data_IF_595985579431
#
_entry.id   IF_595985579431
#
_cell.length_a   1.000
_cell.length_b   1.000
_cell.length_c   1.000
_cell.angle_alpha   90.00
_cell.angle_beta   90.00
_cell.angle_gamma   90.00
#
_symmetry.space_group_name_H-M   'P 1'
#
loop_
_entity.id
_entity.type
_entity.pdbx_description
1 polymer ?
#
# COMPACT_ATOMS: atom_id res chain seq x y z
N UNK A 1 -7.15 -15.51 -11.59
CA UNK A 1 -6.28 -14.64 -10.64
C UNK A 1 -5.61 -14.02 -11.37
N UNK A 2 -5.45 -12.67 -11.40
CA UNK A 2 -4.60 -11.78 -12.33
C UNK A 2 -2.86 -11.96 -12.29
N UNK A 3 -2.05 -11.61 -12.73
CA UNK A 3 -0.43 -11.60 -12.57
C UNK A 3 -0.43 -10.61 -11.69
N UNK A 4 -1.04 -10.05 -11.74
CA UNK A 4 -0.87 -9.13 -10.11
C UNK A 4 -1.43 -9.19 -9.05
N UNK A 5 -2.40 -10.32 -9.04
CA UNK A 5 -2.76 -10.51 -7.44
C UNK A 5 -2.24 -11.72 -7.22
N UNK A 6 -1.34 -12.62 -8.16
CA UNK A 6 -0.55 -13.38 -7.93
C UNK A 6 0.77 -12.68 -7.20
N UNK A 7 1.15 -11.71 -7.57
CA UNK A 7 2.49 -11.16 -6.87
C UNK A 7 1.93 -10.48 -5.36
N UNK A 8 0.96 -9.88 -5.68
CA UNK A 8 0.65 -9.41 -4.15
C UNK A 8 0.24 -10.51 -2.92
N UNK A 9 -0.34 -11.75 -3.15
CA UNK A 9 -0.35 -12.79 -2.63
C UNK A 9 1.04 -13.08 -2.49
N UNK A 10 2.14 -13.48 -3.03
CA UNK A 10 3.36 -13.52 -2.79
C UNK A 10 4.16 -13.01 -1.77
N UNK A 11 3.99 -11.61 -1.91
CA UNK A 11 4.49 -10.47 -1.02
C UNK A 11 3.89 -10.98 0.55
N UNK A 12 2.53 -10.97 0.38
CA UNK A 12 1.57 -11.45 1.95
C UNK A 12 2.35 -12.18 2.39
N UNK A 13 2.48 -13.90 1.69
CA UNK A 13 2.82 -15.31 2.28
C UNK A 13 4.39 -14.73 2.03
N UNK A 14 5.32 -14.17 1.82
CA UNK A 14 6.48 -13.90 1.89
C UNK A 14 6.59 -12.98 4.02
N UNK A 15 6.12 -12.24 3.72
CA UNK A 15 5.57 -11.38 5.04
C UNK A 15 5.74 -12.04 5.98
N UNK A 16 4.43 -13.12 5.92
CA UNK A 16 3.90 -13.93 6.89
C UNK A 16 5.21 -14.79 7.27
N UNK A 17 5.85 -15.41 5.99
CA UNK A 17 7.04 -16.45 6.52
C UNK A 17 8.12 -15.51 7.12
N UNK A 18 8.60 -14.80 6.64
CA UNK A 18 9.42 -13.82 7.50
C UNK A 18 9.16 -13.61 9.27
N UNK A 19 7.67 -13.19 8.73
CA UNK A 19 7.29 -12.63 10.48
C UNK A 19 7.31 -14.51 11.19
N UNK A 20 7.21 -15.39 11.12
CA UNK A 20 6.84 -16.40 11.45
C UNK A 20 8.22 -17.15 11.93
N UNK A 21 9.06 -17.10 10.83
CA UNK A 21 10.82 -17.62 11.45
C UNK A 21 11.31 -16.49 12.53
N UNK A 22 10.96 -14.87 12.35
CA UNK A 22 11.28 -14.09 13.39
C UNK A 22 10.70 -14.20 14.77
N UNK A 23 9.55 -14.69 14.76
CA UNK A 23 8.85 -15.05 16.02
C UNK A 23 9.57 -16.36 16.96
N UNK A 24 9.75 -17.55 15.88
CA UNK A 24 10.24 -18.61 16.03
C UNK A 24 11.92 -18.52 16.40
N UNK A 25 12.88 -17.61 16.10
CA UNK A 25 14.06 -17.39 15.80
C UNK A 25 14.09 -16.89 17.90
N UNK A 26 13.03 -15.55 17.78
CA UNK A 26 13.19 -14.80 19.21
C UNK A 26 12.58 -16.14 20.33
N UNK A 27 11.65 -16.57 20.11
CA UNK A 27 10.94 -17.84 21.56
C UNK A 27 12.64 -18.33 21.48
N UNK A 28 13.06 -19.20 20.60
CA UNK A 28 14.41 -20.03 20.96
C UNK A 28 15.27 -19.21 21.86
N UNK A 29 15.86 -17.79 21.33
CA UNK A 29 16.82 -16.93 21.85
C UNK A 29 16.47 -16.60 23.56
N UNK A 30 15.06 -16.37 23.41
CA UNK A 30 14.47 -15.86 24.89
C UNK A 30 14.23 -17.22 25.66
N UNK A 31 14.12 -18.52 25.31
CA UNK A 31 14.45 -19.95 26.33
C UNK A 31 15.49 -19.97 26.29
N UNK A 32 16.42 -19.58 25.90
CA UNK A 32 18.03 -19.66 26.14
C UNK A 32 18.57 -18.79 26.94
N UNK A 33 17.93 -17.29 26.62
CA UNK A 33 18.94 -15.89 27.37
C UNK A 33 18.05 -15.61 28.96
N UNK A 34 16.33 -16.32 28.56
CA UNK A 34 15.95 -15.63 29.83
C UNK A 34 15.92 -14.23 29.93
N UNK A 35 16.12 -13.37 29.06
CA UNK A 35 16.56 -11.60 29.01
C UNK A 35 15.27 -11.21 28.64
N UNK A 36 14.94 -10.07 30.02
CA UNK A 36 13.36 -9.70 29.39
C UNK A 36 13.03 -8.57 28.04
N UNK A 37 14.63 -8.44 27.84
CA UNK A 37 14.67 -7.40 26.22
C UNK A 37 14.51 -8.33 25.23
N UNK A 38 14.85 -9.73 25.39
CA UNK A 38 14.20 -10.39 24.05
C UNK A 38 12.84 -11.06 24.14
N UNK A 39 12.57 -10.94 25.16
CA UNK A 39 10.85 -10.94 25.27
C UNK A 39 9.81 -9.67 24.83
N UNK A 40 10.05 -8.46 25.13
CA UNK A 40 9.85 -7.32 24.50
C UNK A 40 10.12 -7.44 22.71
N UNK A 41 10.71 -7.85 22.36
CA UNK A 41 11.16 -8.01 20.90
C UNK A 41 10.38 -9.25 20.21
N UNK A 42 10.25 -9.73 21.19
CA UNK A 42 9.33 -11.24 20.20
C UNK A 42 8.04 -10.61 20.66
N UNK A 43 7.43 -9.69 21.62
CA UNK A 43 6.42 -9.08 21.21
C UNK A 43 5.82 -8.05 20.51
N UNK A 44 6.77 -7.66 19.57
CA UNK A 44 6.68 -6.41 18.58
C UNK A 44 6.82 -7.98 17.86
N UNK A 45 7.88 -8.96 17.26
CA UNK A 45 7.31 -9.72 16.70
C UNK A 45 6.06 -10.41 15.92
N UNK A 46 5.32 -10.60 17.09
CA UNK A 46 4.26 -11.00 17.46
C UNK A 46 2.95 -9.96 16.86
N UNK A 47 3.40 -8.95 16.87
CA UNK A 47 2.41 -7.69 16.35
C UNK A 47 2.74 -7.76 14.65
N UNK A 48 4.14 -7.79 14.46
CA UNK A 48 4.24 -7.61 12.92
C UNK A 48 3.92 -9.63 12.18
N UNK A 49 3.75 -10.22 13.02
CA UNK A 49 3.03 -11.32 12.53
C UNK A 49 1.68 -11.01 12.24
N UNK A 50 0.58 -10.52 13.53
CA UNK A 50 -0.51 -10.46 13.17
C UNK A 50 -0.82 -9.41 12.30
N UNK A 51 -0.42 -7.98 11.74
CA UNK A 51 0.02 -6.95 10.84
C UNK A 51 -0.17 -7.74 9.36
N UNK A 52 0.85 -8.72 9.65
CA UNK A 52 1.10 -9.53 8.06
C UNK A 52 0.12 -10.50 7.97
N UNK A 53 -0.50 -11.33 8.82
CA UNK A 53 -1.30 -12.06 8.41
C UNK A 53 -2.63 -11.32 8.23
N UNK A 54 -2.95 -10.06 8.54
CA UNK A 54 -4.37 -8.92 8.29
C UNK A 54 -4.16 -8.73 6.92
N UNK A 55 -2.53 -8.32 6.84
CA UNK A 55 -2.60 -8.08 5.30
C UNK A 55 -2.77 -9.18 4.33
N UNK A 56 -1.89 -10.19 4.14
CA UNK A 56 -2.53 -11.48 3.68
C UNK A 56 -3.91 -11.77 3.54
N UNK A 57 -4.91 -11.76 4.08
CA UNK A 57 -6.31 -11.98 4.57
C UNK A 57 -6.77 -10.95 3.79
N UNK A 58 -6.13 -9.96 3.72
CA UNK A 58 -7.21 -7.94 2.87
C UNK A 58 -6.59 -8.84 1.55
N UNK A 59 -5.31 -8.86 1.05
CA UNK A 59 -5.11 -9.34 -0.34
C UNK A 59 -6.33 -10.28 -0.83
N UNK A 60 -6.04 -11.40 0.10
CA UNK A 60 -6.84 -12.63 -0.46
C UNK A 60 -7.95 -12.63 -0.36
N UNK A 61 -8.74 -11.43 0.47
CA UNK A 61 -10.26 -11.56 -0.05
C UNK A 61 -10.60 -10.50 -0.77
N UNK A 62 -9.54 -9.00 -1.05
CA UNK A 62 -9.72 -8.69 -2.11
C UNK A 62 -9.35 -9.09 -3.59
N UNK A 63 -9.10 -10.30 -3.59
CA UNK A 63 -8.61 -10.80 -4.84
C UNK A 63 -10.09 -11.83 -5.11
N UNK A 64 -11.38 -11.71 -4.38
CA UNK A 64 -12.33 -12.39 -4.53
C UNK A 64 -13.24 -12.09 -5.38
N UNK A 65 -13.89 -12.53 -6.87
CA UNK A 65 -14.77 -11.64 -7.81
C UNK A 65 -16.00 -11.12 -6.85
N UNK A 66 -16.89 -10.32 -7.76
CA UNK A 66 -17.96 -9.70 -6.70
C UNK A 66 -18.92 -10.63 -7.12
N UNK A 67 -19.72 -10.90 -5.83
CA UNK A 67 -20.79 -11.67 -5.32
C UNK A 67 -21.72 -11.00 -5.26
N UNK A 68 -22.95 -11.32 -4.78
CA UNK A 68 -24.41 -10.63 -5.31
C UNK A 68 -24.59 -9.60 -3.62
N UNK A 69 -23.41 -9.65 -2.71
CA UNK A 69 -23.47 -8.39 -1.60
C UNK A 69 -22.61 -7.56 -2.14
N UNK A 70 -21.86 -7.56 -3.01
CA UNK A 70 -20.66 -7.01 -3.05
C UNK A 70 -20.49 -6.84 -4.66
N UNK A 71 -21.48 -5.96 -5.37
CA UNK A 71 -21.58 -5.84 -7.02
C UNK A 71 -20.34 -5.40 -7.51
N UNK A 72 -19.46 -4.81 -7.13
CA UNK A 72 -18.08 -4.15 -7.58
C UNK A 72 -17.02 -5.09 -7.27
N UNK A 73 -16.83 -6.25 -6.56
CA UNK A 73 -15.90 -7.19 -5.75
C UNK A 73 -15.59 -5.98 -4.54
N UNK A 74 -14.35 -7.02 -3.85
CA UNK A 74 -14.19 -7.17 -2.57
C UNK A 74 -12.58 -5.69 -2.56
N UNK A 75 -12.57 -5.46 -3.68
CA UNK A 75 -10.94 -4.52 -4.07
C UNK A 75 -10.90 -3.44 -2.93
N UNK A 76 -12.02 -2.30 -2.32
CA UNK A 76 -12.03 -1.75 -0.82
C UNK A 76 -11.26 -2.22 0.03
N UNK A 77 -11.54 -3.40 0.50
CA UNK A 77 -11.08 -4.04 1.43
C UNK A 77 -9.14 -3.82 1.64
N UNK A 78 -8.59 -3.81 0.16
CA UNK A 78 -6.89 -2.86 0.52
C UNK A 78 -7.21 -1.83 1.24
N UNK A 79 -7.94 -0.89 0.68
CA UNK A 79 -7.91 0.42 1.58
C UNK A 79 -7.99 0.35 2.94
N UNK A 80 -9.04 -0.28 2.94
CA UNK A 80 -9.22 -0.50 4.72
C UNK A 80 -8.29 -0.92 5.55
N UNK A 81 -7.46 -2.01 5.44
CA UNK A 81 -6.55 -2.95 5.55
C UNK A 81 -5.18 -1.80 5.54
N UNK A 82 -4.60 -1.17 4.41
CA UNK A 82 -3.90 -0.13 4.13
C UNK A 82 -4.11 0.96 5.20
N UNK A 83 -5.90 1.40 5.34
CA UNK A 83 -5.74 2.52 6.44
C UNK A 83 -5.32 2.42 7.70
N UNK A 84 -5.46 1.15 8.13
CA UNK A 84 -5.80 0.54 9.51
C UNK A 84 -3.68 0.60 9.66
N UNK A 85 -3.11 -0.01 9.01
CA UNK A 85 -1.74 -0.50 8.95
C UNK A 85 -1.21 0.65 8.93
N UNK A 86 -1.86 1.94 8.27
CA UNK A 86 -0.83 3.19 7.99
C UNK A 86 -1.35 3.57 9.67
N UNK A 87 -1.85 3.87 10.25
CA UNK A 87 -2.41 4.38 12.19
C UNK A 87 -1.53 3.39 12.56
N UNK A 88 -1.37 2.50 12.39
CA UNK A 88 -0.52 1.79 13.43
C UNK A 88 0.61 2.03 13.26
N UNK A 89 1.53 1.88 12.26
CA UNK A 89 2.68 2.45 11.53
C UNK A 89 3.09 4.21 12.08
N UNK A 90 2.01 4.77 12.04
CA UNK A 90 1.78 6.55 12.76
C UNK A 90 2.10 6.60 14.53
N UNK A 91 1.35 5.54 14.76
CA UNK A 91 1.43 5.34 16.34
C UNK A 91 2.99 4.71 16.15
N UNK A 92 3.49 3.56 16.16
CA UNK A 92 4.74 3.30 16.10
C UNK A 92 5.03 4.66 15.95
N UNK A 93 5.74 5.75 14.61
CA UNK A 93 6.44 6.30 14.71
C UNK A 93 6.63 7.63 15.99
N UNK A 94 5.13 7.52 16.17
CA UNK A 94 5.11 8.89 17.56
C UNK A 94 5.88 7.96 18.44
N UNK A 95 5.48 6.79 19.14
CA UNK A 95 6.09 6.18 20.22
C UNK A 95 8.05 6.35 20.15
N UNK A 96 8.47 5.76 18.82
CA UNK A 96 10.05 5.70 18.32
C UNK A 96 10.59 7.20 18.74
N UNK A 97 9.62 7.88 17.71
CA UNK A 97 9.87 9.82 18.08
C UNK A 97 9.85 9.93 19.48
N UNK A 98 9.09 9.44 20.40
CA UNK A 98 9.31 10.00 21.87
C UNK A 98 10.22 9.74 21.97
N UNK A 99 10.51 8.10 22.04
CA UNK A 99 11.63 7.46 22.73
C UNK A 99 13.15 8.30 22.26
N UNK A 100 13.29 8.28 21.21
CA UNK A 100 14.38 9.31 20.55
C UNK A 100 14.92 10.14 21.57
N UNK A 101 13.56 11.57 21.40
CA UNK A 101 13.74 12.29 21.82
C UNK A 101 13.90 12.35 23.86
N UNK A 102 13.88 11.38 24.40
CA UNK A 102 13.46 11.24 25.54
C UNK A 102 15.13 10.73 25.92
N UNK A 103 15.76 10.25 25.07
CA UNK A 103 16.97 9.74 25.43
C UNK A 103 18.06 10.60 25.19
N UNK A 104 17.89 11.56 23.87
CA UNK A 104 18.77 12.86 23.46
C UNK A 104 18.78 13.94 24.92
N UNK A 105 17.80 13.45 25.32
CA UNK A 105 17.37 14.33 27.20
C UNK A 105 17.85 14.05 28.27
N UNK A 106 18.00 12.74 28.15
CA UNK A 106 18.51 12.22 29.53
C UNK A 106 20.14 12.19 29.40
N UNK A 107 20.54 12.33 30.60
CA UNK A 107 22.19 12.67 30.90
C UNK A 107 22.96 11.62 31.06
N UNK A 108 22.41 10.31 31.26
CA UNK A 108 23.04 9.01 30.70
C UNK A 108 22.38 8.79 29.72
N UNK A 109 23.40 8.03 28.80
CA UNK A 109 23.05 7.06 27.75
C UNK A 109 23.01 6.02 28.34
N UNK A 110 22.00 5.41 28.48
CA UNK A 110 22.28 3.30 28.79
C UNK A 110 23.08 2.89 27.76
N UNK A 111 23.61 2.12 28.85
CA UNK A 111 24.88 1.41 28.27
C UNK A 111 24.16 0.21 27.43
N UNK A 112 24.23 0.03 26.04
CA UNK A 112 23.84 -1.09 24.99
C UNK A 112 24.37 -2.45 25.85
N UNK A 113 23.76 -2.73 26.42
CA UNK A 113 24.17 -4.25 26.54
C UNK A 113 24.69 -5.19 26.42
N UNK A 114 25.64 -5.35 25.88
CA UNK A 114 26.40 -6.08 25.23
C UNK A 114 25.60 -7.82 25.82
N UNK A 115 24.79 -8.71 24.49
CA UNK A 115 24.98 -9.76 24.54
C UNK A 115 25.19 -10.22 23.45
N UNK A 116 26.47 -10.78 23.06
CA UNK A 116 26.97 -11.37 21.88
C UNK A 116 26.16 -12.49 21.56
N UNK A 117 25.70 -13.15 21.70
CA UNK A 117 25.13 -13.61 21.05
C UNK A 117 23.43 -13.74 20.13
N UNK A 118 23.21 -12.40 20.68
CA UNK A 118 22.32 -11.60 20.02
C UNK A 118 22.33 -10.82 19.05
N UNK A 119 23.69 -10.50 18.77
CA UNK A 119 24.34 -9.92 17.34
C UNK A 119 23.74 -10.56 16.06
N UNK A 120 24.33 -12.18 15.94
CA UNK A 120 23.82 -13.05 15.13
C UNK A 120 22.59 -13.17 14.42
N UNK A 121 21.25 -13.07 15.84
CA UNK A 121 20.32 -13.31 15.61
C UNK A 121 19.46 -12.00 14.94
N UNK A 122 20.08 -10.85 15.26
CA UNK A 122 19.55 -9.43 14.92
C UNK A 122 20.45 -9.06 13.48
N UNK A 123 21.51 -9.80 12.89
CA UNK A 123 22.20 -9.77 11.58
C UNK A 123 21.27 -10.86 11.01
N UNK A 124 20.97 -11.84 10.87
CA UNK A 124 19.94 -12.51 10.70
C UNK A 124 18.31 -11.92 10.07
N UNK A 125 17.99 -11.24 11.31
CA UNK A 125 16.83 -10.96 11.19
C UNK A 125 16.90 -9.55 9.90
N UNK A 126 17.60 -8.89 10.45
CA UNK A 126 18.28 -7.21 9.06
C UNK A 126 18.31 -8.13 7.40
N UNK A 127 18.93 -9.10 7.15
CA UNK A 127 18.98 -9.67 6.24
C UNK A 127 17.93 -10.09 5.45
N UNK A 128 16.74 -10.91 6.13
CA UNK A 128 15.81 -11.30 6.15
C UNK A 128 14.62 -10.50 6.02
N UNK A 129 14.73 -9.39 6.61
CA UNK A 129 13.97 -7.93 6.72
C UNK A 129 14.14 -7.11 5.72
N UNK A 130 15.45 -7.43 5.10
CA UNK A 130 15.65 -6.40 3.88
C UNK A 130 15.66 -7.31 3.08
N UNK A 131 15.82 -8.55 2.48
CA UNK A 131 15.12 -8.91 1.28
C UNK A 131 13.58 -9.04 1.38
N UNK A 132 12.97 -9.14 2.52
CA UNK A 132 11.50 -9.11 2.03
C UNK A 132 11.10 -7.59 1.37
N UNK A 133 11.45 -6.64 2.43
CA UNK A 133 11.33 -4.76 1.87
C UNK A 133 11.65 -4.75 0.15
N UNK A 134 13.01 -5.21 0.31
CA UNK A 134 13.68 -5.44 -1.69
C UNK A 134 12.38 -5.82 -2.26
N UNK A 135 11.70 -7.14 -1.70
CA UNK A 135 10.51 -8.11 -2.56
C UNK A 135 8.93 -7.58 -2.38
N UNK A 136 8.90 -6.49 -1.51
CA UNK A 136 7.43 -5.45 -1.40
C UNK A 136 7.36 -4.63 -2.01
N UNK A 137 8.64 -3.64 -2.22
CA UNK A 137 9.04 -2.58 -2.73
C UNK A 137 8.90 -3.05 -4.75
N UNK A 138 9.16 -4.14 -4.68
CA UNK A 138 9.22 -4.64 -6.07
C UNK A 138 7.77 -4.73 -6.32
N UNK A 139 6.87 -5.29 -5.94
CA UNK A 139 5.62 -5.74 -5.81
C UNK A 139 4.99 -4.74 -5.78
N UNK A 140 4.73 -3.91 -4.86
CA UNK A 140 4.13 -2.54 -4.74
C UNK A 140 4.12 -1.68 -5.96
N UNK A 141 5.35 -1.68 -6.34
CA UNK A 141 5.50 -0.43 -7.53
C UNK A 141 4.83 -1.54 -8.73
N UNK A 142 4.90 -2.41 -9.01
CA UNK A 142 4.64 -3.09 -10.37
C UNK A 142 2.51 -3.52 -10.32
N UNK A 143 2.15 -3.53 -9.16
CA UNK A 143 0.75 -4.10 -8.66
C UNK A 143 -0.20 -2.94 -8.50
N UNK A 144 0.52 -1.97 -7.35
CA UNK A 144 -0.05 -0.74 -7.09
C UNK A 144 -0.88 -0.79 -5.75
N UNK A 145 -0.84 -2.15 -4.77
CA UNK A 145 -1.10 -2.41 -4.28
C UNK A 145 -1.32 -1.46 -2.95
N UNK A 146 -1.75 -1.21 -2.27
CA UNK A 146 -1.86 -0.20 -0.84
C UNK A 146 -1.38 -1.07 -0.03
N UNK A 147 -2.01 -1.92 0.44
CA UNK A 147 -1.74 -3.07 1.10
C UNK A 147 -0.18 -3.52 1.26
N UNK A 148 0.46 -4.22 0.33
CA UNK A 148 1.85 -4.31 0.16
C UNK A 148 2.95 -3.53 0.32
N UNK A 149 2.49 -1.97 -0.19
CA UNK A 149 3.12 -0.63 0.18
C UNK A 149 2.88 -0.07 2.04
N UNK A 150 1.84 -0.48 2.09
CA UNK A 150 1.99 -0.21 3.81
C UNK A 150 2.98 -1.02 4.67
N UNK A 151 2.94 -2.67 3.97
CA UNK A 151 3.50 -3.64 4.50
C UNK A 151 5.15 -3.57 4.73
N UNK A 152 5.35 -2.74 3.36
CA UNK A 152 7.16 -2.48 2.95
C UNK A 152 7.54 -0.96 4.31
N UNK A 153 6.44 -0.43 3.99
CA UNK A 153 6.80 0.68 5.21
C UNK A 153 7.10 0.44 6.69
N UNK A 154 5.98 -0.70 7.14
CA UNK A 154 6.20 -1.36 7.97
C UNK A 154 7.15 -2.23 8.81
N UNK A 155 7.67 -3.48 7.80
CA UNK A 155 9.60 -3.61 7.88
C UNK A 155 10.33 -2.84 7.51
N UNK A 156 10.20 -1.32 6.97
CA UNK A 156 11.10 -0.35 6.81
C UNK A 156 11.53 -0.03 8.10
N UNK A 157 10.64 0.70 8.60
CA UNK A 157 10.67 1.01 9.98
C UNK A 157 10.93 0.19 10.89
N UNK A 158 11.30 -1.05 10.82
CA UNK A 158 11.86 -1.90 12.11
C UNK A 158 13.36 -2.04 11.38
N UNK A 159 13.62 -1.58 9.97
CA UNK A 159 15.28 -1.80 9.58
C UNK A 159 15.73 -0.64 9.67
N UNK A 160 15.77 0.09 9.76
CA UNK A 160 16.57 1.71 9.57
C UNK A 160 16.83 1.84 10.74
N UNK A 161 16.10 1.50 12.25
CA UNK A 161 16.23 2.44 13.64
C UNK A 161 17.36 0.88 14.03
N UNK A 162 17.14 -0.38 13.47
CA UNK A 162 17.87 -1.52 13.48
C UNK A 162 19.78 -1.57 13.21
N UNK A 163 19.42 -0.84 11.89
CA UNK A 163 20.62 -0.26 11.05
C UNK A 163 21.29 0.25 11.65
N UNK A 164 20.60 1.92 12.12
CA UNK A 164 20.90 2.82 13.02
C UNK A 164 21.98 2.45 14.62
N UNK A 165 21.03 1.23 14.85
CA UNK A 165 21.45 1.16 16.44
C UNK A 165 23.15 0.00 16.38
N UNK A 166 23.41 -0.26 15.29
CA UNK A 166 24.76 -1.12 15.01
C UNK A 166 25.30 -0.10 14.68
N UNK A 167 25.09 0.72 13.19
CA UNK A 167 26.03 2.15 13.25
C UNK A 167 26.51 2.65 14.65
N UNK A 168 25.52 2.93 15.57
CA UNK A 168 25.98 3.43 16.94
C UNK A 168 26.55 3.15 17.77
N UNK A 169 26.48 1.64 17.67
CA UNK A 169 27.25 0.87 18.56
C UNK A 169 28.81 0.83 18.09
N UNK A 170 28.86 0.67 16.54
CA UNK A 170 30.33 0.58 16.13
C UNK A 170 30.62 2.08 16.13
N UNK A 171 30.10 3.38 15.83
CA UNK A 171 30.73 4.32 16.24
C UNK A 171 31.00 4.91 17.96
N UNK A 172 30.13 3.97 18.53
CA UNK A 172 30.47 4.40 19.76
C UNK A 172 31.71 3.79 20.51
N UNK A 173 32.16 2.56 19.63
CA UNK A 173 33.24 2.03 20.26
C UNK A 173 34.65 2.39 19.16
N UNK A 174 34.38 2.83 17.93
CA UNK A 174 35.63 3.76 17.61
C UNK A 174 35.63 5.52 18.23
N UNK A 175 34.60 6.16 18.09
CA UNK A 175 34.43 7.82 18.11
C UNK A 175 33.88 8.09 19.77
N UNK A 176 33.51 7.45 20.35
CA UNK A 176 32.43 7.70 21.63
C UNK A 176 31.55 8.36 21.36
N UNK A 177 30.89 8.01 20.15
CA UNK A 177 29.61 9.09 19.85
C UNK A 177 28.02 8.29 20.02
N UNK A 178 27.94 8.20 21.06
CA UNK A 178 26.48 7.39 22.06
C UNK A 178 25.71 8.05 21.23
N UNK A 179 25.36 9.48 21.03
CA UNK A 179 24.05 9.87 20.52
C UNK A 179 23.57 9.86 19.23
N UNK A 180 24.25 9.21 18.36
CA UNK A 180 23.85 8.97 16.40
C UNK A 180 22.68 7.90 16.47
N UNK A 181 22.91 6.89 17.56
CA UNK A 181 21.44 6.21 17.41
C UNK A 181 20.23 6.72 17.69
N UNK A 182 20.05 7.74 17.96
CA UNK A 182 19.17 8.33 18.82
C UNK A 182 18.57 9.61 17.79
N UNK A 183 19.51 10.10 16.74
CA UNK A 183 19.61 10.48 16.08
C UNK A 183 18.76 10.15 14.37
N UNK A 184 19.35 8.91 14.49
CA UNK A 184 19.01 8.00 13.31
C UNK A 184 17.35 7.52 13.60
N UNK A 185 17.15 6.88 14.66
CA UNK A 185 16.18 7.04 15.31
C UNK A 185 14.69 8.06 15.20
N UNK A 186 14.91 9.26 15.58
CA UNK A 186 13.97 10.22 15.37
C UNK A 186 14.31 10.67 13.30
N UNK A 187 15.37 10.76 12.52
CA UNK A 187 15.17 10.37 11.16
C UNK A 187 14.10 9.37 10.63
N UNK A 188 14.37 8.13 11.41
CA UNK A 188 13.50 7.06 10.85
C UNK A 188 11.91 7.20 11.25
N UNK A 189 11.54 8.02 12.75
CA UNK A 189 10.55 8.28 12.96
C UNK A 189 9.59 9.33 11.75
N UNK A 190 10.27 10.39 11.79
CA UNK A 190 10.01 11.16 10.63
C UNK A 190 9.80 10.39 9.36
N UNK A 191 10.30 9.86 8.67
CA UNK A 191 10.51 9.36 7.43
C UNK A 191 9.27 8.29 7.73
N UNK A 192 8.97 7.20 8.80
CA UNK A 192 8.03 6.78 8.69
C UNK A 192 6.66 7.02 8.76
N UNK A 193 6.22 8.28 9.76
CA UNK A 193 5.43 9.25 9.98
C UNK A 193 5.05 9.78 8.77
N UNK A 194 5.69 10.46 7.32
CA UNK A 194 5.45 10.64 6.63
C UNK A 194 5.20 10.03 5.11
N UNK A 195 5.59 8.60 5.42
CA UNK A 195 5.45 7.13 4.54
C UNK A 195 3.78 7.04 5.10
N UNK A 196 3.65 7.09 6.26
CA UNK A 196 2.19 6.12 7.13
C UNK A 196 0.81 7.59 6.47
N UNK A 197 1.40 8.81 6.52
CA UNK A 197 0.80 9.84 6.52
C UNK A 197 0.05 9.94 4.76
N UNK A 198 1.21 9.85 3.72
CA UNK A 198 0.62 9.33 2.42
C UNK A 198 0.09 7.84 2.22
N UNK A 199 0.38 7.19 2.74
CA UNK A 199 -0.40 5.75 2.60
C UNK A 199 -2.06 5.86 3.13
N UNK A 200 -2.10 6.69 4.56
CA UNK A 200 -3.42 7.12 4.88
C UNK A 200 -4.27 7.83 4.05
N UNK A 201 -3.50 9.04 4.02
CA UNK A 201 -4.45 9.89 2.41
C UNK A 201 -4.99 9.33 1.40
N UNK A 202 -3.72 8.27 0.54
CA UNK A 202 -4.05 7.81 -0.31
C UNK A 202 -5.33 6.60 -0.14
N UNK A 203 -5.57 5.75 0.65
CA UNK A 203 -6.30 5.04 1.37
C UNK A 203 -8.06 5.72 1.55
N UNK A 204 -7.81 6.69 2.54
CA UNK A 204 -8.73 7.67 2.89
C UNK A 204 -9.30 8.18 1.46
N UNK A 205 -8.35 8.39 0.40
CA UNK A 205 -9.06 9.09 -0.74
C UNK A 205 -9.47 8.24 -1.70
N UNK A 206 -9.33 7.52 -1.51
CA UNK A 206 -10.06 5.85 -2.47
C UNK A 206 -11.27 5.51 -1.81
N UNK A 207 -11.50 5.28 -0.58
CA UNK A 207 -13.02 5.88 0.34
C UNK A 207 -13.85 6.18 -0.13
N UNK A 208 -13.33 7.53 -0.30
CA UNK A 208 -13.89 8.86 -0.69
C UNK A 208 -13.91 8.65 -1.98
N UNK A 209 -14.30 7.70 -3.08
CA UNK A 209 -14.07 7.71 -4.69
C UNK A 209 -12.95 8.99 -5.00
N UNK A 210 -12.31 8.89 -5.01
CA UNK A 210 -11.18 10.52 -5.64
C UNK A 210 -11.10 10.01 -6.77
N UNK A 211 -11.05 11.13 -7.79
CA UNK A 211 -10.83 10.73 -9.31
C UNK A 211 -9.17 10.07 -9.71
N UNK A 212 -9.13 8.99 -10.50
CA UNK A 212 -7.60 8.69 -11.39
C UNK A 212 -6.89 9.23 -11.30
N UNK A 213 -5.52 9.15 -10.98
CA UNK A 213 -4.20 10.54 -11.54
C UNK A 213 -4.76 11.10 -12.78
N UNK A 214 -4.32 12.48 -12.76
CA UNK A 214 -5.03 13.43 -13.81
C UNK A 214 -3.82 13.00 -15.13
N UNK A 215 -2.63 12.01 -15.18
CA UNK A 215 -2.09 10.80 -16.37
C UNK A 215 -3.56 10.59 -16.93
N UNK A 216 -4.04 9.11 -16.43
CA UNK A 216 -4.52 8.62 -16.48
C UNK A 216 -6.25 9.32 -17.41
N UNK A 217 -7.17 10.04 -16.48
CA UNK A 217 -7.89 10.37 -16.79
C UNK A 217 -7.82 11.43 -18.11
N UNK A 218 -6.71 11.77 -18.69
CA UNK A 218 -6.55 12.79 -20.15
C UNK A 218 -6.19 11.63 -20.99
N UNK A 219 -5.42 10.64 -20.60
CA UNK A 219 -5.64 9.82 -21.13
C UNK A 219 -6.47 9.12 -22.16
N UNK A 220 -7.52 8.73 -21.00
CA UNK A 220 -8.70 7.99 -21.42
C UNK A 220 -9.83 9.60 -22.45
N UNK A 221 -9.45 10.22 -21.71
CA UNK A 221 -10.11 11.90 -22.31
C UNK A 221 -9.69 11.23 -23.87
N UNK A 222 -8.66 11.47 -24.28
CA UNK A 222 -7.70 11.42 -25.49
C UNK A 222 -8.03 10.26 -26.67
N UNK A 223 -8.40 8.94 -25.93
CA UNK A 223 -9.00 7.60 -26.43
C UNK A 223 -10.36 7.79 -26.72
N UNK A 224 -10.86 8.39 -26.24
CA UNK A 224 -12.55 8.56 -26.45
C UNK A 224 -12.72 10.06 -27.44
N UNK A 225 -12.16 11.10 -27.10
CA UNK A 225 -12.33 11.95 -28.10
C UNK A 225 -11.55 11.66 -29.39
N UNK A 226 -11.01 10.84 -29.64
CA UNK A 226 -10.18 10.41 -31.32
C UNK A 226 -11.10 9.33 -31.99
N UNK A 227 -11.71 8.61 -30.76
CA UNK A 227 -12.77 7.23 -31.38
C UNK A 227 -13.64 7.23 -32.42
N UNK A 228 -13.51 6.53 -33.27
CA UNK A 228 -14.03 6.69 -34.56
C UNK A 228 -15.38 6.55 -34.37
N UNK A 229 -16.51 7.21 -34.49
CA UNK A 229 -18.08 7.06 -34.51
C UNK A 229 -18.69 7.79 -32.95
N UNK A 230 -17.66 8.44 -32.33
CA UNK A 230 -17.89 9.46 -31.96
C UNK A 230 -17.82 10.86 -31.50
N UNK A 231 -19.10 11.53 -31.59
CA UNK A 231 -18.68 12.99 -32.33
C UNK A 231 -18.36 14.13 -30.69
N UNK A 232 -18.43 13.33 -29.14
CA UNK A 232 -18.81 14.12 -28.35
C UNK A 232 -18.54 13.03 -27.25
N UNK A 233 -17.66 14.17 -25.99
CA UNK A 233 -17.75 12.59 -24.37
C UNK A 233 -18.46 14.02 -23.38
N UNK A 234 -19.28 13.81 -22.59
CA UNK A 234 -19.32 14.35 -21.53
C UNK A 234 -19.40 13.48 -20.26
N UNK A 235 -19.05 14.04 -19.14
CA UNK A 235 -19.74 13.13 -17.55
C UNK A 235 -19.02 11.97 -17.59
N UNK A 236 -16.99 12.24 -17.34
CA UNK A 236 -16.55 11.60 -17.33
C UNK A 236 -16.06 11.20 -15.88
N UNK A 237 -16.59 10.42 -15.36
CA UNK A 237 -16.13 9.89 -13.69
C UNK A 237 -15.25 9.11 -13.68
N UNK A 238 -14.35 9.13 -12.86
CA UNK A 238 -13.48 8.03 -12.59
C UNK A 238 -12.88 7.87 -11.50
N UNK A 239 -12.70 6.87 -10.61
CA UNK A 239 -12.76 6.74 -8.73
C UNK A 239 -11.88 5.53 -9.03
N UNK A 240 -11.20 4.95 -7.73
CA UNK A 240 -10.32 4.32 -7.43
C UNK A 240 -10.76 3.22 -6.50
N UNK A 241 -10.67 1.79 -6.35
CA UNK A 241 -10.68 0.90 -4.88
C UNK A 241 -9.67 0.00 -5.28
N UNK A 242 -8.44 -0.20 -3.74
CA UNK A 242 -7.52 -0.75 -4.24
C UNK A 242 -7.07 -0.57 -5.17
N UNK A 243 -6.50 -1.58 -5.89
CA UNK A 243 -5.77 -1.33 -7.23
C UNK A 243 -6.64 -1.26 -8.57
N UNK A 244 -8.07 -1.09 -8.66
CA UNK A 244 -8.61 -1.29 -9.45
C UNK A 244 -9.09 0.17 -9.89
N UNK A 245 -9.21 0.47 -11.28
CA UNK A 245 -9.87 1.95 -11.15
C UNK A 245 -11.16 1.83 -11.96
N UNK A 246 -12.36 2.74 -11.83
CA UNK A 246 -13.50 2.45 -11.79
C UNK A 246 -13.73 3.80 -13.12
N UNK A 247 -14.41 3.62 -14.50
CA UNK A 247 -14.36 4.51 -15.19
C UNK A 247 -15.82 4.61 -15.58
N UNK A 248 -16.47 6.16 -16.13
CA UNK A 248 -17.96 5.64 -16.36
C UNK A 248 -17.74 7.09 -17.05
N UNK A 249 -18.29 7.25 -18.53
CA UNK A 249 -18.32 8.19 -19.70
C UNK A 249 -19.46 8.19 -20.42
N UNK A 250 -19.98 9.38 -21.04
CA UNK A 250 -21.17 9.22 -22.25
C UNK A 250 -20.29 9.96 -23.05
N UNK A 251 -20.44 8.98 -24.37
CA UNK A 251 -20.39 8.93 -25.24
C UNK A 251 -21.71 9.75 -26.45
N UNK A 252 -21.29 10.38 -27.26
CA UNK A 252 -22.22 10.88 -28.13
C UNK A 252 -22.02 10.35 -29.53
N UNK A 253 -22.67 9.78 -29.94
CA UNK A 253 -22.79 8.58 -30.97
C UNK A 253 -24.12 9.15 -32.08
N UNK A 254 -24.37 8.53 -33.15
CA UNK A 254 -25.03 8.69 -34.27
C UNK A 254 -26.24 8.04 -34.07
N UNK A 255 -27.49 9.16 -33.51
CA UNK A 255 -28.69 8.52 -33.25
C UNK A 255 -29.82 7.52 -34.13
N UNK A 256 -28.96 7.97 -35.76
CA UNK A 256 -30.07 6.82 -36.70
C UNK A 256 -29.71 5.94 -37.14
N UNK A 257 -28.28 5.67 -36.29
CA UNK A 257 -27.71 3.92 -36.27
C UNK A 257 -28.47 3.15 -35.54
N UNK A 258 -28.41 1.86 -35.69
CA UNK A 258 -29.27 0.97 -34.87
C UNK A 258 -28.44 0.85 -33.64
N UNK A 259 -29.16 0.19 -32.70
CA UNK A 259 -28.58 -0.14 -31.04
C UNK A 259 -27.23 -1.16 -31.59
N UNK A 260 -27.55 -2.12 -32.48
CA UNK A 260 -26.17 -3.14 -32.53
C UNK A 260 -25.04 -2.74 -33.02
N UNK A 261 -25.39 -1.34 -34.00
CA UNK A 261 -23.90 -0.37 -34.58
C UNK A 261 -23.41 0.06 -33.68
N UNK A 262 -23.97 0.76 -32.68
CA UNK A 262 -23.66 1.87 -31.58
C UNK A 262 -23.17 1.62 -30.64
N UNK A 263 -24.04 -0.01 -30.47
CA UNK A 263 -23.16 -0.59 -28.84
C UNK A 263 -21.95 -1.53 -29.82
N UNK A 264 -21.74 -1.79 -31.04
CA UNK A 264 -20.54 -2.15 -31.41
C UNK A 264 -19.38 -1.55 -30.90
N UNK A 265 -19.57 -0.02 -31.74
CA UNK A 265 -18.50 1.07 -31.92
C UNK A 265 -18.54 1.17 -30.17
N UNK A 266 -19.38 1.55 -29.37
CA UNK A 266 -19.24 1.43 -27.62
C UNK A 266 -18.11 0.92 -27.28
N UNK A 267 -18.42 -0.82 -27.60
CA UNK A 267 -17.94 -2.42 -27.46
C UNK A 267 -16.49 -2.17 -27.76
N UNK A 268 -16.43 -1.74 -28.55
CA UNK A 268 -14.97 -1.74 -29.28
C UNK A 268 -14.00 -0.59 -28.63
N UNK A 269 -14.50 0.87 -27.99
CA UNK A 269 -14.08 1.93 -27.74
C UNK A 269 -14.08 0.96 -25.93
N UNK A 270 -14.78 0.12 -25.36
CA UNK A 270 -14.39 -0.05 -24.19
C UNK A 270 -13.29 -1.18 -24.30
N UNK A 271 -12.93 -1.99 -25.18
CA UNK A 271 -11.40 -2.64 -25.37
C UNK A 271 -10.33 -1.65 -25.29
N UNK A 272 -10.46 -0.47 -26.13
CA UNK A 272 -9.33 0.25 -26.39
C UNK A 272 -9.31 0.87 -25.00
N UNK A 273 -10.37 1.38 -24.00
CA UNK A 273 -10.00 1.73 -22.93
C UNK A 273 -9.42 0.89 -21.35
N UNK A 274 -9.89 -0.24 -21.60
CA UNK A 274 -9.28 -1.76 -21.11
C UNK A 274 -7.72 -2.16 -21.46
N UNK A 275 -7.28 -1.58 -22.68
CA UNK A 275 -6.52 -1.93 -23.08
C UNK A 275 -5.04 -0.91 -22.52
N UNK A 276 -5.81 0.68 -22.63
CA UNK A 276 -4.96 1.73 -22.40
C UNK A 276 -4.98 1.76 -20.28
N UNK A 277 -5.80 1.37 -19.49
CA UNK A 277 -5.66 1.15 -18.30
C UNK A 277 -5.79 -0.09 -18.00
N UNK A 278 -5.09 -1.01 -17.89
CA UNK A 278 -5.20 -2.67 -17.78
C UNK A 278 -6.10 -2.75 -16.77
N UNK A 279 -7.16 -3.22 -16.09
CA UNK A 279 -7.88 -3.96 -15.04
C UNK A 279 -8.70 -3.16 -14.69
N UNK A 280 -8.69 -1.90 -15.37
CA UNK A 280 -10.37 -1.03 -15.06
C UNK A 280 -11.63 -1.81 -15.15
N UNK A 281 -12.14 -1.45 -14.42
CA UNK A 281 -13.72 -1.72 -14.90
C UNK A 281 -14.16 -0.33 -15.92
N UNK A 282 -14.77 -0.64 -16.87
CA UNK A 282 -15.86 0.75 -17.98
C UNK A 282 -16.85 0.52 -18.33
N UNK A 283 -17.58 1.65 -18.10
CA UNK A 283 -18.79 1.67 -17.92
C UNK A 283 -19.22 2.81 -19.49
N UNK A 284 -19.89 2.43 -20.69
CA UNK A 284 -20.10 3.65 -21.37
C UNK A 284 -21.60 3.99 -21.60
N UNK A 285 -22.30 4.69 -21.42
CA UNK A 285 -23.26 5.39 -21.61
C UNK A 285 -23.65 5.66 -23.11
N UNK A 286 -23.91 5.49 -23.83
CA UNK A 286 -24.54 6.09 -25.40
C UNK A 286 -25.67 6.90 -25.43
N UNK A 287 -25.83 7.99 -25.98
CA UNK A 287 -26.28 9.25 -26.05
C UNK A 287 -26.25 9.15 -27.39
N UNK A 288 -27.37 9.92 -28.26
CA UNK A 288 -27.21 10.31 -29.10
C UNK A 288 -26.84 11.95 -29.53
N UNK A 289 -26.24 12.07 -30.59
CA UNK A 289 -25.81 13.67 -30.82
C UNK A 289 -26.58 14.43 -30.50
N UNK A 290 -26.05 15.71 -29.57
CA UNK A 290 -27.70 16.51 -30.11
C UNK A 290 -28.68 16.30 -29.11
N UNK A 291 -28.50 14.88 -28.49
CA UNK A 291 -29.50 15.42 -27.33
C UNK A 291 -29.75 16.31 -26.19
N UNK A 292 -31.08 17.20 -25.86
CA UNK A 292 -31.21 17.87 -24.77
C UNK A 292 -30.88 17.32 -23.68
N UNK A 293 -29.90 17.09 -22.62
CA UNK A 293 -29.87 16.47 -21.06
C UNK A 293 -31.39 16.53 -21.05
N UNK A 294 -31.50 15.00 -19.92
CA UNK A 294 -32.70 14.64 -19.70
C UNK A 294 -32.86 16.12 -18.48
N UNK A 295 -34.40 17.00 -18.23
CA UNK A 295 -34.36 17.64 -17.78
C UNK A 295 -34.11 17.27 -16.16
N UNK A 296 -33.83 15.96 -15.78
CA UNK A 296 -33.44 15.54 -14.17
C UNK A 296 -31.60 14.93 -14.33
N UNK A 297 -31.31 15.46 -15.21
CA UNK A 297 -29.67 15.18 -15.38
C UNK A 297 -28.79 16.16 -14.57
N UNK A 298 -28.23 16.11 -13.57
CA UNK A 298 -27.57 16.50 -12.19
C UNK A 298 -26.16 16.99 -13.18
N UNK A 299 -25.89 16.68 -14.03
CA UNK A 299 -24.60 17.56 -15.00
C UNK A 299 -25.02 18.82 -15.23
N UNK A 300 -26.28 19.66 -15.27
CA UNK A 300 -26.42 20.72 -14.88
C UNK A 300 -25.44 21.71 -14.19
N UNK A 301 -24.72 21.28 -12.82
CA UNK A 301 -24.60 22.38 -11.89
C UNK A 301 -23.07 22.71 -11.82
#
# INVERSE_FOLDING_TARGET
MTTATRMNISAGIASVSVALVLVALKIWALGETHALSVAASLADSAMDLMVSLGGLAAIAYAARPADDDHTYGHTSAEDLAALGQSLFILVSAGVIGWAAIARLLAADPEALNHQGRGMVVMAVSIGLTAALVLWQRRVARRTGSRVVKADSLHYLGDLIPNLGAILSLWASAAFGLGQIDSVVALGAAVMLAVGAIRIFKGAWDALMDRAAPNEVVADIERIVATWPGVYGHHDLKTRMAGSKTFVTVHVELDGRKTLDETHATAAALRRALLAAVPGSDVMIHQDPKGVTPHPDDPSRN
#
